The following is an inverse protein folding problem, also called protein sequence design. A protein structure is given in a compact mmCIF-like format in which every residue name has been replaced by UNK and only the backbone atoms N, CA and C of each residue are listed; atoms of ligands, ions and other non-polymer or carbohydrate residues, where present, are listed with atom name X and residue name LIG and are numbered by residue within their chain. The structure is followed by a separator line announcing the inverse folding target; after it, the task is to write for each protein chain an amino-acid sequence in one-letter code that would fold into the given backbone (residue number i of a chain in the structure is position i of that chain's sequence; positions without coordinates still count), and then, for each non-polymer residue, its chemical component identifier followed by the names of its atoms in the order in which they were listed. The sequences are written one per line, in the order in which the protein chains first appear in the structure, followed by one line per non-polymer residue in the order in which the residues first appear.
data_IF_071376102870
#
_entry.id   IF_071376102870
#
_cell.length_a   1.000
_cell.length_b   1.000
_cell.length_c   1.000
_cell.angle_alpha   90.00
_cell.angle_beta   90.00
_cell.angle_gamma   90.00
#
_symmetry.space_group_name_H-M   'P 1'
#
loop_
_entity.id
_entity.type
_entity.pdbx_description
1 polymer ?
#
# COMPACT_ATOMS: atom_id res chain seq x y z
N UNK A 1 -1.33 14.07 30.20
CA UNK A 1 -2.33 13.17 29.87
C UNK A 1 -3.60 13.40 29.41
N UNK A 2 -4.33 14.46 29.71
CA UNK A 2 -6.06 14.89 29.25
C UNK A 2 -6.27 15.73 28.42
N UNK A 3 -4.95 16.57 27.69
CA UNK A 3 -4.88 17.53 26.41
C UNK A 3 -4.92 17.22 25.09
N UNK A 4 -4.54 16.01 25.14
CA UNK A 4 -4.59 15.38 23.57
C UNK A 4 -5.65 14.88 22.92
N UNK A 5 -6.48 14.10 24.03
CA UNK A 5 -7.92 13.89 23.71
C UNK A 5 -8.60 14.77 23.31
N UNK A 6 -8.75 16.06 23.51
CA UNK A 6 -9.36 17.38 23.36
C UNK A 6 -9.07 18.46 22.46
N UNK A 7 -8.02 17.70 21.34
CA UNK A 7 -7.47 18.69 19.90
C UNK A 7 -8.52 17.58 18.78
N UNK A 8 -9.68 17.09 19.24
CA UNK A 8 -10.38 16.64 18.39
C UNK A 8 -10.84 17.07 17.66
N UNK A 9 -11.37 18.67 17.83
CA UNK A 9 -12.37 19.36 17.34
C UNK A 9 -11.62 20.96 16.86
N UNK A 10 -10.34 21.40 16.12
CA UNK A 10 -9.72 22.46 16.08
C UNK A 10 -9.74 22.79 14.80
N UNK A 11 -9.27 21.46 13.84
CA UNK A 11 -9.14 21.66 12.17
C UNK A 11 -10.21 21.19 11.63
N UNK A 12 -10.96 22.00 11.79
CA UNK A 12 -12.56 22.61 10.81
C UNK A 12 -12.67 24.05 9.95
N UNK A 13 -11.90 24.95 10.25
CA UNK A 13 -11.95 26.33 9.95
C UNK A 13 -11.00 26.98 9.45
N UNK A 14 -10.09 26.23 8.40
CA UNK A 14 -9.03 26.70 7.60
C UNK A 14 -9.17 26.23 6.66
N UNK A 15 -9.71 25.36 6.16
CA UNK A 15 -9.19 24.47 5.19
C UNK A 15 -10.88 24.63 3.92
N UNK A 16 -10.55 25.70 4.53
CA UNK A 16 -12.32 26.09 3.75
C UNK A 16 -11.86 27.50 2.44
N UNK A 17 -11.36 27.91 2.86
CA UNK A 17 -10.19 28.86 2.31
C UNK A 17 -9.52 28.05 0.77
N UNK A 18 -9.04 27.26 1.05
CA UNK A 18 -8.38 26.77 -0.38
C UNK A 18 -9.03 25.90 -0.74
N UNK A 19 -10.06 25.19 -0.95
CA UNK A 19 -10.83 24.66 -1.28
C UNK A 19 -12.29 25.32 -2.09
N UNK A 20 -12.83 25.88 -3.12
CA UNK A 20 -14.00 26.51 -3.03
C UNK A 20 -15.13 25.68 -3.40
N UNK A 21 -15.48 24.92 -2.52
CA UNK A 21 -16.49 23.98 -1.71
C UNK A 21 -17.89 25.04 -1.66
N UNK A 22 -18.30 25.69 -2.93
CA UNK A 22 -19.65 26.24 -2.78
C UNK A 22 -20.60 25.56 -3.87
N UNK A 23 -20.19 24.73 -4.45
CA UNK A 23 -21.14 24.03 -5.42
C UNK A 23 -21.47 22.56 -4.91
N UNK A 24 -22.67 22.10 -4.66
CA UNK A 24 -23.40 20.90 -3.52
C UNK A 24 -22.79 19.73 -4.55
N UNK A 25 -22.96 20.08 -6.03
CA UNK A 25 -22.14 18.61 -7.13
C UNK A 25 -20.75 18.36 -6.58
N UNK A 26 -19.64 19.40 -7.12
CA UNK A 26 -18.60 18.85 -6.79
C UNK A 26 -18.19 18.54 -5.52
N UNK A 27 -18.64 19.05 -4.09
CA UNK A 27 -18.74 17.72 -3.19
C UNK A 27 -18.96 16.54 -3.54
N UNK A 28 -20.56 16.43 -3.93
CA UNK A 28 -20.65 14.97 -4.02
C UNK A 28 -20.02 14.06 -5.03
N UNK A 29 -19.31 14.72 -6.12
CA UNK A 29 -18.29 14.03 -7.19
C UNK A 29 -17.02 13.42 -6.33
N UNK A 30 -16.21 14.49 -5.36
CA UNK A 30 -15.27 14.24 -4.66
C UNK A 30 -15.48 13.40 -3.56
N UNK A 31 -16.49 13.54 -2.67
CA UNK A 31 -16.89 12.17 -2.11
C UNK A 31 -16.91 10.28 -2.48
N UNK A 32 -17.94 10.73 -3.86
CA UNK A 32 -17.81 9.62 -4.66
C UNK A 32 -16.44 9.22 -4.95
N UNK A 33 -15.49 10.13 -5.29
CA UNK A 33 -14.24 9.49 -5.69
C UNK A 33 -13.27 9.35 -4.73
N UNK A 34 -13.28 9.95 -3.56
CA UNK A 34 -12.75 9.46 -1.94
C UNK A 34 -12.99 8.00 -1.82
N UNK A 35 -14.32 7.28 -2.18
CA UNK A 35 -14.95 6.43 -1.56
C UNK A 35 -14.71 5.27 -2.76
N UNK A 36 -14.39 5.34 -3.61
CA UNK A 36 -13.75 4.81 -5.03
C UNK A 36 -12.12 4.43 -4.83
N UNK A 37 -11.79 5.53 -4.32
CA UNK A 37 -10.10 5.09 -3.61
C UNK A 37 -10.23 4.33 -2.37
N UNK A 38 -10.70 4.10 -1.80
CA UNK A 38 -11.26 3.69 -0.15
C UNK A 38 -11.34 2.12 -0.38
N UNK A 39 -11.92 1.59 -1.41
CA UNK A 39 -12.33 0.32 -2.16
C UNK A 39 -11.01 -0.30 -2.97
N UNK A 40 -10.41 0.59 -3.43
CA UNK A 40 -9.17 0.22 -3.99
C UNK A 40 -8.51 -0.93 -3.26
N UNK A 41 -7.99 -0.17 -2.15
CA UNK A 41 -6.78 -1.15 -1.65
C UNK A 41 -7.19 -2.56 -1.32
N UNK A 42 -8.72 -2.84 -1.26
CA UNK A 42 -9.27 -4.26 -0.56
C UNK A 42 -8.62 -5.22 -2.18
N UNK A 43 -9.48 -4.78 -3.35
CA UNK A 43 -9.35 -5.32 -4.32
C UNK A 43 -7.99 -6.02 -4.86
N UNK A 44 -6.88 -4.99 -4.74
CA UNK A 44 -5.42 -4.59 -4.73
C UNK A 44 -4.51 -6.02 -3.98
N UNK A 45 -4.72 -5.97 -2.85
CA UNK A 45 -4.32 -6.89 -2.02
C UNK A 45 -5.00 -8.39 -2.49
N UNK A 46 -6.17 -8.56 -2.35
CA UNK A 46 -6.54 -9.75 -2.88
C UNK A 46 -5.67 -10.10 -4.36
N UNK A 47 -5.29 -9.44 -5.27
CA UNK A 47 -4.58 -10.08 -5.97
C UNK A 47 -3.35 -10.12 -6.00
N UNK A 48 -2.46 -9.24 -4.92
CA UNK A 48 -1.24 -9.43 -4.33
C UNK A 48 -1.26 -10.89 -3.74
N UNK A 49 -1.97 -10.84 -2.79
CA UNK A 49 -1.82 -12.44 -1.99
C UNK A 49 -2.20 -13.69 -3.01
N UNK A 50 -2.69 -13.52 -4.41
CA UNK A 50 -2.54 -14.47 -4.97
C UNK A 50 -1.33 -14.60 -6.19
N UNK A 51 -0.54 -13.38 -6.52
CA UNK A 51 0.46 -13.22 -6.66
C UNK A 51 1.90 -13.67 -5.97
N UNK A 52 1.55 -13.57 -4.53
CA UNK A 52 2.61 -13.84 -3.78
C UNK A 52 2.73 -15.75 -3.84
N UNK A 53 1.45 -15.65 -3.77
CA UNK A 53 1.10 -17.85 -3.80
C UNK A 53 2.12 -18.17 -5.52
N UNK A 54 1.55 -17.51 -6.04
CA UNK A 54 2.06 -17.82 -7.29
C UNK A 54 3.65 -17.75 -7.60
N UNK A 55 4.37 -16.57 -7.21
CA UNK A 55 5.84 -16.51 -6.98
C UNK A 55 6.25 -17.48 -5.97
N UNK A 56 6.39 -17.69 -5.05
CA UNK A 56 6.24 -18.63 -3.60
C UNK A 56 6.43 -20.07 -4.14
N UNK A 57 5.38 -20.80 -4.79
CA UNK A 57 5.21 -21.73 -5.47
C UNK A 57 6.43 -21.64 -6.78
N UNK A 58 6.67 -20.74 -7.49
CA UNK A 58 7.54 -20.73 -8.31
C UNK A 58 8.60 -20.72 -7.98
N UNK A 59 9.23 -19.99 -7.05
CA UNK A 59 10.66 -19.84 -6.44
C UNK A 59 10.78 -20.83 -5.76
N UNK A 60 10.18 -21.81 -4.80
CA UNK A 60 10.20 -22.77 -4.13
C UNK A 60 10.43 -24.14 -5.75
N UNK A 61 9.72 -24.13 -6.00
CA UNK A 61 10.26 -25.07 -7.39
C UNK A 61 11.01 -25.05 -8.36
N UNK A 62 11.94 -24.01 -8.49
CA UNK A 62 12.52 -23.34 -9.26
C UNK A 62 14.27 -23.53 -8.39
N UNK A 63 14.30 -23.32 -6.84
CA UNK A 63 15.29 -23.50 -5.85
C UNK A 63 15.54 -25.31 -5.94
N UNK A 64 14.56 -25.51 -5.24
CA UNK A 64 14.47 -27.49 -5.39
C UNK A 64 14.88 -27.75 -6.78
N UNK A 65 14.66 -27.45 -7.61
CA UNK A 65 15.42 -27.84 -9.13
C UNK A 65 16.76 -27.85 -8.84
N UNK A 66 16.99 -26.43 -8.84
CA UNK A 66 18.73 -26.18 -8.12
C UNK A 66 19.30 -26.64 -7.15
N UNK A 67 19.08 -27.68 -6.50
CA UNK A 67 19.20 -28.42 -5.52
C UNK A 67 19.63 -27.35 -4.07
N UNK A 68 18.95 -26.01 -4.10
CA UNK A 68 18.95 -25.12 -3.04
C UNK A 68 18.56 -25.84 -1.29
N UNK A 69 19.53 -25.95 -0.50
CA UNK A 69 18.91 -26.72 0.87
C UNK A 69 18.16 -26.00 1.25
N UNK A 70 18.16 -24.29 1.17
CA UNK A 70 17.06 -23.38 1.56
C UNK A 70 15.57 -23.41 0.91
N UNK A 71 15.89 -23.76 -0.29
CA UNK A 71 15.19 -23.76 -1.37
C UNK A 71 13.39 -23.06 -1.11
N UNK A 72 12.46 -24.09 0.24
CA UNK A 72 11.37 -24.10 0.43
C UNK A 72 11.19 -22.49 1.12
N UNK A 73 12.13 -21.96 2.07
CA UNK A 73 12.55 -21.13 3.34
C UNK A 73 12.45 -20.50 1.75
N UNK A 74 13.60 -19.80 1.25
CA UNK A 74 13.52 -18.41 0.19
C UNK A 74 12.40 -18.37 -1.06
N UNK A 75 11.47 -19.48 -1.17
CA UNK A 75 10.31 -19.41 -1.74
C UNK A 75 9.27 -18.86 -1.24
N UNK A 76 9.10 -19.24 0.53
CA UNK A 76 8.32 -18.61 1.15
C UNK A 76 8.45 -17.36 1.44
N UNK A 77 9.79 -16.57 1.53
CA UNK A 77 9.98 -15.30 2.07
C UNK A 77 9.83 -14.67 0.67
N UNK A 78 10.05 -15.17 -0.14
CA UNK A 78 10.35 -13.99 -1.32
C UNK A 78 8.40 -14.14 -1.46
N UNK A 79 7.76 -14.99 -1.73
CA UNK A 79 5.91 -14.76 -1.93
C UNK A 79 5.66 -14.11 -0.41
N UNK A 80 5.95 -13.79 0.32
CA UNK A 80 5.86 -13.30 1.27
C UNK A 80 6.15 -11.75 1.25
N UNK A 81 6.95 -11.61 1.06
CA UNK A 81 7.58 -9.65 0.59
C UNK A 81 6.96 -9.01 -0.61
N UNK A 82 6.18 -10.52 -1.77
CA UNK A 82 5.59 -9.84 -2.63
C UNK A 82 4.54 -9.55 -2.51
N UNK A 83 3.81 -10.00 -1.32
CA UNK A 83 2.39 -9.18 -0.41
C UNK A 83 2.68 -8.23 -0.44
N UNK A 84 3.61 -7.66 0.02
CA UNK A 84 3.52 -5.79 0.47
C UNK A 84 3.73 -5.22 -0.21
N UNK A 85 2.70 -4.34 -0.84
CA UNK A 85 2.98 -3.57 -1.46
C UNK A 85 3.81 -2.45 -1.39
N UNK A 86 4.31 -1.44 -2.59
CA UNK A 86 5.39 -0.08 -2.11
C UNK A 86 7.08 -0.82 -2.14
N UNK A 87 7.06 -1.86 -1.55
CA UNK A 87 8.35 -2.68 -0.75
C UNK A 87 9.18 -2.75 -1.91
N UNK A 88 8.51 -2.42 -3.15
CA UNK A 88 9.96 -2.55 -4.31
C UNK A 88 10.44 -0.81 -4.77
N UNK A 89 9.05 -0.26 -4.59
CA UNK A 89 9.25 1.23 -4.52
C UNK A 89 9.96 1.89 -3.44
N UNK A 90 9.82 1.63 -2.45
CA UNK A 90 10.65 1.64 -1.19
C UNK A 90 12.37 1.64 -1.05
N UNK A 91 12.19 0.30 -1.97
CA UNK A 91 14.15 -0.09 -2.23
C UNK A 91 14.60 0.55 -3.27
N UNK A 92 13.56 1.49 -4.28
CA UNK A 92 14.38 1.97 -5.52
C UNK A 92 13.99 3.59 -4.76
N UNK A 93 13.72 4.06 -3.52
CA UNK A 93 13.88 5.14 -3.45
C UNK A 93 15.01 5.77 -2.50
N UNK A 94 15.43 4.37 -2.16
CA UNK A 94 16.86 4.87 -0.65
C UNK A 94 18.00 5.06 -1.69
N UNK A 95 18.06 4.40 -3.13
CA UNK A 95 19.49 4.72 -3.94
C UNK A 95 19.28 5.72 -4.68
N UNK A 96 17.78 5.84 -5.07
CA UNK A 96 17.80 7.52 -5.72
C UNK A 96 18.05 8.38 -5.10
N UNK A 97 17.79 8.48 -4.05
CA UNK A 97 17.68 9.60 -2.75
C UNK A 97 19.36 9.87 -2.53
N UNK A 98 20.45 8.92 -2.38
CA UNK A 98 21.78 8.91 -2.29
C UNK A 98 23.08 9.43 -3.49
N UNK A 99 21.84 9.39 -4.60
CA UNK A 99 22.56 9.50 -5.55
C UNK A 99 22.82 11.12 -6.45
N UNK A 100 21.93 12.02 -5.57
CA UNK A 100 21.59 13.21 -5.42
C UNK A 100 22.54 14.06 -4.19
#
# INVERSE_FOLDING_TARGET
MFYFLLEKRGIKRNWTDYLPVHESRVKEEIVFVLHSINDCPIVFFRGQVLVGMCVGVLLTTGFLVIGLEYAILLGVMAGLLSIIPYLGVALSIIPASSYQ
#
